data_IF_345541589618
#
_entry.id   IF_345541589618
#
_cell.length_a   1.000
_cell.length_b   1.000
_cell.length_c   1.000
_cell.angle_alpha   90.00
_cell.angle_beta   90.00
_cell.angle_gamma   90.00
#
_symmetry.space_group_name_H-M   'P 1'
#
loop_
_entity.id
_entity.type
_entity.pdbx_description
1 polymer ?
#
# COMPACT_ATOMS: atom_id res chain seq x y z
N UNK A 1 15.36 -8.09 -31.11
CA UNK A 1 15.08 -8.56 -29.23
C UNK A 1 15.13 -7.88 -28.42
N UNK A 2 14.81 -6.45 -28.23
CA UNK A 2 14.73 -5.75 -26.83
C UNK A 2 14.05 -6.96 -26.02
N UNK A 3 14.36 -8.00 -24.61
CA UNK A 3 13.98 -7.98 -23.75
C UNK A 3 14.32 -6.67 -22.58
N UNK A 4 13.25 -5.85 -22.65
CA UNK A 4 12.34 -4.98 -21.48
C UNK A 4 11.81 -5.87 -20.68
N UNK A 5 12.08 -6.07 -19.33
CA UNK A 5 11.52 -6.30 -18.21
C UNK A 5 11.04 -5.18 -17.62
N UNK A 6 10.33 -5.59 -17.18
CA UNK A 6 9.10 -4.09 -16.32
C UNK A 6 8.91 -4.73 -15.12
N UNK A 7 8.58 -4.06 -13.86
CA UNK A 7 8.36 -4.05 -12.76
C UNK A 7 6.49 -4.38 -12.72
N UNK A 8 5.91 -4.05 -14.02
CA UNK A 8 4.45 -4.33 -14.66
C UNK A 8 4.21 -5.87 -14.46
N UNK A 9 4.94 -6.87 -15.19
CA UNK A 9 5.10 -8.07 -15.16
C UNK A 9 5.09 -8.75 -13.96
N UNK A 10 6.19 -8.42 -13.13
CA UNK A 10 6.62 -9.02 -11.89
C UNK A 10 5.89 -9.06 -11.08
N UNK A 11 5.42 -7.63 -10.63
CA UNK A 11 4.14 -7.19 -9.76
C UNK A 11 2.97 -7.73 -10.17
N UNK A 12 2.75 -8.04 -11.49
CA UNK A 12 1.40 -8.93 -11.54
C UNK A 12 1.90 -9.95 -11.72
N UNK A 13 2.85 -11.12 -11.39
CA UNK A 13 3.07 -12.69 -11.43
C UNK A 13 3.03 -12.61 -10.02
N UNK A 14 3.38 -11.69 -9.04
CA UNK A 14 2.79 -11.76 -7.62
C UNK A 14 1.52 -11.97 -7.21
N UNK A 15 0.62 -11.01 -7.60
CA UNK A 15 -0.24 -10.49 -7.41
C UNK A 15 -1.60 -11.68 -7.94
N UNK A 16 -1.03 -12.36 -8.95
CA UNK A 16 -1.93 -12.96 -9.58
C UNK A 16 -1.73 -15.29 -9.22
N UNK A 17 -0.60 -14.95 -8.03
CA UNK A 17 -0.39 -16.40 -7.47
C UNK A 17 0.01 -17.26 -8.55
N UNK A 18 1.20 -16.73 -9.26
CA UNK A 18 1.95 -17.80 -10.20
C UNK A 18 3.02 -17.92 -10.15
N UNK A 19 3.78 -17.09 -9.28
CA UNK A 19 5.08 -17.24 -8.37
C UNK A 19 5.12 -18.36 -7.48
N UNK A 20 6.24 -19.07 -7.16
CA UNK A 20 6.53 -19.75 -6.13
C UNK A 20 6.21 -18.98 -4.89
N UNK A 21 6.14 -19.64 -4.02
CA UNK A 21 6.01 -19.12 -2.53
C UNK A 21 7.14 -18.32 -1.72
N UNK A 22 8.78 -19.58 -2.14
CA UNK A 22 9.63 -19.30 -1.89
C UNK A 22 10.39 -18.05 -2.59
N UNK A 23 9.46 -17.87 -3.95
CA UNK A 23 10.31 -16.81 -4.42
C UNK A 23 10.21 -15.13 -4.70
N UNK A 24 8.99 -15.36 -3.76
CA UNK A 24 7.87 -14.08 -4.02
C UNK A 24 8.61 -12.63 -3.28
N UNK A 25 9.78 -12.97 -1.94
CA UNK A 25 10.05 -12.72 -1.58
C UNK A 25 11.45 -11.71 -2.40
N UNK A 26 11.90 -12.55 -3.34
CA UNK A 26 13.44 -12.33 -3.98
C UNK A 26 12.94 -11.60 -5.44
N UNK A 27 11.77 -11.69 -5.77
CA UNK A 27 10.92 -11.15 -6.60
C UNK A 27 11.03 -9.56 -6.27
N UNK A 28 10.65 -9.57 -5.03
CA UNK A 28 9.89 -7.96 -4.64
C UNK A 28 10.97 -6.95 -4.67
N UNK A 29 11.98 -7.77 -3.97
CA UNK A 29 13.38 -7.06 -3.82
C UNK A 29 13.60 -6.83 -5.32
N UNK A 30 14.35 -7.41 -6.15
CA UNK A 30 14.49 -7.32 -7.99
C UNK A 30 13.28 -6.28 -7.87
N UNK A 31 12.07 -6.01 -7.88
CA UNK A 31 11.64 -4.71 -7.82
C UNK A 31 12.10 -3.69 -7.40
N UNK A 32 12.14 -3.34 -6.16
CA UNK A 32 12.76 -2.15 -6.17
C UNK A 32 13.95 -1.84 -6.22
N UNK A 33 15.49 -3.16 -6.36
CA UNK A 33 16.66 -2.56 -6.50
C UNK A 33 16.94 -2.77 -7.77
N UNK A 34 16.56 -3.60 -8.62
CA UNK A 34 16.98 -3.40 -10.36
C UNK A 34 16.36 -2.55 -11.05
N UNK A 35 17.43 -1.35 -11.34
CA UNK A 35 17.25 0.17 -11.98
C UNK A 35 16.90 -0.74 -13.54
N UNK A 36 17.52 -2.00 -14.20
CA UNK A 36 17.00 -2.06 -15.21
C UNK A 36 15.79 -2.09 -15.68
N UNK A 37 14.75 -2.37 -14.77
CA UNK A 37 13.45 -2.66 -14.71
C UNK A 37 12.57 -1.44 -15.49
N UNK A 38 11.81 -1.06 -16.40
CA UNK A 38 11.32 -0.33 -16.90
C UNK A 38 10.61 0.27 -15.83
N UNK A 39 10.38 1.12 -15.37
CA UNK A 39 9.54 1.19 -13.79
C UNK A 39 8.18 1.47 -14.62
N UNK A 40 7.24 1.12 -13.40
CA UNK A 40 5.49 1.59 -13.00
C UNK A 40 5.45 3.07 -13.48
N UNK A 41 3.91 3.10 -13.84
CA UNK A 41 3.62 4.77 -13.98
C UNK A 41 3.37 4.90 -12.17
N UNK A 42 2.75 6.05 -12.61
CA UNK A 42 1.64 6.67 -10.99
C UNK A 42 0.33 5.68 -10.82
N UNK A 43 -0.05 5.57 -11.93
CA UNK A 43 -1.32 4.18 -11.92
C UNK A 43 -0.98 3.50 -11.43
N UNK A 44 -0.33 2.27 -11.93
CA UNK A 44 0.28 1.40 -11.67
C UNK A 44 1.35 0.69 -10.23
N UNK A 45 1.32 2.02 -9.65
CA UNK A 45 2.10 1.69 -8.23
C UNK A 45 1.24 1.67 -7.40
N UNK A 46 -0.06 1.61 -7.88
CA UNK A 46 -1.10 0.87 -6.87
C UNK A 46 -0.58 -0.65 -6.53
N UNK A 47 -0.71 -1.63 -8.24
CA UNK A 47 -0.42 -2.67 -8.09
C UNK A 47 0.85 -3.41 -7.82
N UNK A 48 2.25 -2.35 -7.94
CA UNK A 48 2.92 -2.40 -7.32
C UNK A 48 3.45 -2.60 -6.23
N UNK A 49 2.79 -1.71 -5.46
CA UNK A 49 2.62 -1.45 -3.99
C UNK A 49 1.44 -2.91 -3.26
N UNK A 50 0.65 -3.23 -4.13
CA UNK A 50 0.29 -4.74 -3.50
C UNK A 50 0.47 -5.72 -3.35
N UNK A 51 1.79 -5.42 -4.47
CA UNK A 51 2.58 -6.85 -4.81
C UNK A 51 3.90 -6.59 -3.58
N UNK A 52 4.26 -6.04 -3.26
CA UNK A 52 5.37 -5.25 -2.48
C UNK A 52 5.02 -5.42 -1.00
N UNK A 53 3.43 -5.35 -0.56
CA UNK A 53 2.64 -5.66 -0.09
C UNK A 53 2.29 -7.24 0.56
N UNK A 54 1.94 -7.73 -0.57
CA UNK A 54 1.62 -9.22 -0.34
C UNK A 54 2.73 -10.39 -0.35
N UNK A 55 3.73 -9.14 -0.49
CA UNK A 55 5.67 -9.99 -0.19
C UNK A 55 5.74 -9.80 1.13
N UNK A 56 5.13 -9.06 1.82
CA UNK A 56 5.15 -8.77 3.44
C UNK A 56 6.30 -7.34 3.85
N UNK A 57 6.41 -6.66 2.87
CA UNK A 57 7.46 -5.79 2.74
C UNK A 57 6.83 -4.60 3.44
N UNK A 58 5.44 -4.21 3.63
CA UNK A 58 4.42 -3.37 4.02
C UNK A 58 5.35 -2.32 4.97
N UNK A 59 6.14 -2.69 6.01
CA UNK A 59 6.89 -1.73 6.74
C UNK A 59 7.52 -1.32 6.49
N UNK A 60 7.65 -0.85 4.82
CA UNK A 60 8.95 -0.39 3.45
C UNK A 60 8.04 1.05 3.28
N UNK A 61 6.57 0.81 3.37
CA UNK A 61 5.66 1.14 2.69
C UNK A 61 6.20 3.35 2.37
N UNK A 62 6.62 3.63 3.44
CA UNK A 62 6.85 5.03 3.45
C UNK A 62 8.07 5.52 2.01
N UNK A 63 8.49 4.29 1.78
CA UNK A 63 9.90 4.26 1.40
C UNK A 63 9.27 4.80 -0.14
N UNK A 64 8.70 3.98 -0.60
CA UNK A 64 8.05 4.05 -1.86
C UNK A 64 7.28 5.28 -2.01
N UNK A 65 6.86 6.48 -1.27
CA UNK A 65 6.12 7.56 -1.68
C UNK A 65 6.84 8.83 -2.44
N UNK A 66 8.14 8.45 -2.59
CA UNK A 66 8.77 9.75 -3.26
C UNK A 66 8.09 10.61 -4.50
N UNK A 67 7.08 9.90 -5.28
CA UNK A 67 6.89 10.42 -6.24
C UNK A 67 5.83 11.56 -5.57
N UNK A 68 5.27 11.27 -4.66
CA UNK A 68 4.02 12.18 -3.57
C UNK A 68 4.68 13.17 -2.85
N UNK A 69 5.70 12.93 -2.43
CA UNK A 69 6.76 13.50 -1.99
C UNK A 69 7.47 15.15 -2.81
N UNK A 70 7.84 14.19 -3.92
CA UNK A 70 7.55 15.34 -5.03
C UNK A 70 7.06 16.39 -5.36
N UNK A 71 5.58 15.81 -5.53
CA UNK A 71 4.64 16.31 -5.89
C UNK A 71 4.25 17.72 -4.62
N UNK A 72 4.46 17.21 -3.59
CA UNK A 72 4.06 18.26 -2.23
C UNK A 72 4.80 19.18 -2.61
N UNK A 73 6.24 18.85 -2.59
CA UNK A 73 7.83 19.93 -2.26
C UNK A 73 7.52 20.86 -3.77
N UNK A 74 6.61 20.38 -5.19
CA UNK A 74 6.46 20.98 -5.88
C UNK A 74 5.57 22.04 -5.52
N UNK A 75 4.64 22.01 -4.68
CA UNK A 75 3.07 23.14 -4.60
C UNK A 75 2.04 22.13 -4.94
N UNK A 76 1.72 21.36 -5.50
CA UNK A 76 0.27 20.40 -5.53
C UNK A 76 -0.12 19.96 -4.61
N UNK A 77 -1.21 20.35 -4.46
CA UNK A 77 -2.36 20.15 -3.49
C UNK A 77 -3.13 18.85 -3.78
N UNK A 78 -3.12 18.44 -5.26
CA UNK A 78 -3.93 17.28 -5.50
C UNK A 78 -2.76 16.29 -6.09
N UNK A 79 -3.40 15.40 -6.56
CA UNK A 79 -2.08 14.09 -7.14
C UNK A 79 -2.17 14.08 -8.32
N UNK A 80 -1.00 14.00 -9.04
CA UNK A 80 -0.66 14.52 -10.63
C UNK A 80 -1.07 13.14 -11.25
N UNK A 81 -1.31 13.30 -12.67
CA UNK A 81 -1.45 11.69 -13.44
C UNK A 81 -0.33 11.22 -13.48
N UNK A 82 1.17 11.71 -13.70
CA UNK A 82 2.12 10.93 -14.10
C UNK A 82 3.78 11.60 -13.24
N UNK A 83 4.33 10.89 -13.35
CA UNK A 83 5.19 11.07 -12.79
C UNK A 83 6.28 12.23 -12.96
N UNK A 84 5.72 12.63 -14.47
CA UNK A 84 6.95 13.66 -15.10
C UNK A 84 5.96 14.75 -15.16
N UNK A 85 6.04 15.41 -14.05
CA UNK A 85 5.28 16.89 -13.37
C UNK A 85 5.30 18.15 -14.60
N UNK A 86 6.35 18.25 -15.60
CA UNK A 86 6.73 18.52 -16.65
C UNK A 86 5.73 19.02 -17.27
N UNK A 87 5.39 17.44 -18.01
CA UNK A 87 4.39 17.21 -19.51
C UNK A 87 3.21 16.52 -18.46
N UNK A 88 2.70 16.59 -17.33
CA UNK A 88 1.56 16.26 -16.86
C UNK A 88 0.37 16.49 -17.52
N UNK A 89 -0.63 15.94 -17.95
CA UNK A 89 -1.77 16.79 -18.88
C UNK A 89 -3.08 16.84 -17.52
N UNK A 90 -2.77 16.39 -16.53
CA UNK A 90 -3.68 17.10 -14.62
C UNK A 90 -2.81 16.76 -14.17
N UNK A 91 -2.93 17.74 -13.00
CA UNK A 91 -2.70 17.89 -11.23
C UNK A 91 -3.62 17.41 -10.49
N UNK A 92 -4.51 16.96 -11.01
CA UNK A 92 -5.85 16.78 -9.93
C UNK A 92 -6.35 14.99 -10.51
N UNK A 93 -5.80 13.96 -10.88
CA UNK A 93 -6.14 12.69 -10.99
C UNK A 93 -6.71 11.84 -10.47
N UNK A 94 -7.53 11.35 -10.57
CA UNK A 94 -8.26 10.27 -9.83
C UNK A 94 -7.24 8.93 -9.14
N UNK A 95 -6.78 8.18 -10.37
CA UNK A 95 -5.53 7.23 -10.02
C UNK A 95 -4.09 7.25 -9.23
N UNK A 96 -3.63 9.07 -9.23
CA UNK A 96 -2.89 9.34 -8.62
C UNK A 96 -3.06 9.39 -6.65
N UNK A 97 -4.43 8.85 -6.63
CA UNK A 97 -4.63 9.02 -5.28
C UNK A 97 -4.62 8.01 -4.80
N UNK A 98 -4.03 7.21 -4.89
CA UNK A 98 -4.20 5.70 -4.50
C UNK A 98 -3.25 5.53 -3.24
N UNK A 99 -2.73 6.76 -2.88
CA UNK A 99 -1.45 6.60 -1.29
C UNK A 99 -2.65 6.64 -0.46
N UNK A 100 -3.98 7.50 -0.38
CA UNK A 100 -5.09 8.12 0.41
C UNK A 100 -5.46 6.37 1.04
N UNK A 101 -5.71 5.31 0.03
CA UNK A 101 -6.21 4.13 0.76
C UNK A 101 -5.07 2.96 1.02
N UNK A 102 -4.14 3.35 0.45
CA UNK A 102 -3.20 2.49 0.46
C UNK A 102 -2.22 2.88 2.28
N UNK A 103 -2.29 3.72 2.83
CA UNK A 103 -2.15 3.57 4.17
C UNK A 103 -2.71 3.14 5.02
N UNK A 104 -4.15 2.92 4.65
CA UNK A 104 -5.62 2.56 5.74
C UNK A 104 -5.03 0.82 5.25
N UNK A 105 -5.03 0.51 4.32
CA UNK A 105 -4.58 -1.22 3.61
C UNK A 105 -3.43 -1.77 4.52
N UNK A 106 -2.36 -0.72 4.55
CA UNK A 106 -0.69 -1.44 4.20
C UNK A 106 -0.98 -0.85 5.80
N UNK A 107 -0.47 0.61 6.05
CA UNK A 107 0.31 0.92 7.33
C UNK A 107 -0.81 0.61 8.27
N UNK A 108 -2.32 0.25 8.04
CA UNK A 108 -3.39 0.70 9.32
C UNK A 108 -3.22 -0.86 9.37
N UNK A 109 -3.73 -1.22 7.98
CA UNK A 109 -3.53 -3.25 8.15
C UNK A 109 -4.97 -3.50 7.97
N UNK A 110 -5.86 -2.24 7.40
CA UNK A 110 -7.52 -2.34 7.75
C UNK A 110 -7.66 -3.05 6.54
N UNK A 111 -7.96 -4.28 6.09
CA UNK A 111 -8.56 -4.63 5.12
C UNK A 111 -9.73 -5.88 5.00
N UNK A 112 -11.31 -5.28 3.77
CA UNK A 112 -12.17 -6.36 3.93
C UNK A 112 -11.91 -7.73 3.95
N UNK A 113 -12.61 -8.64 3.89
CA UNK A 113 -12.22 -10.64 4.08
C UNK A 113 -13.21 -11.09 3.37
N UNK A 114 -14.53 -10.42 3.51
CA UNK A 114 -15.18 -10.54 2.87
C UNK A 114 -16.59 -9.61 2.26
N UNK A 115 -17.72 -9.30 1.47
CA UNK A 115 -18.10 -8.72 0.64
C UNK A 115 -18.91 -7.67 1.61
N UNK A 116 -18.94 -6.23 1.35
CA UNK A 116 -19.64 -4.98 2.22
C UNK A 116 -19.07 -5.18 3.47
N UNK A 117 -17.61 -5.20 3.74
CA UNK A 117 -16.97 -5.42 4.82
C UNK A 117 -17.15 -6.19 6.06
N UNK A 118 -18.43 -7.22 6.02
CA UNK A 118 -19.16 -7.72 6.94
C UNK A 118 -17.98 -8.26 7.60
N UNK A 119 -16.58 -8.85 7.17
CA UNK A 119 -15.55 -9.26 8.30
C UNK A 119 -14.55 -8.28 7.39
N UNK A 120 -13.33 -8.30 8.69
CA UNK A 120 -12.25 -7.13 8.43
C UNK A 120 -10.80 -8.52 8.96
N UNK A 121 -10.00 -7.95 8.21
CA UNK A 121 -8.27 -8.76 8.57
C UNK A 121 -7.66 -7.22 8.90
N UNK A 122 -6.93 -6.77 9.94
CA UNK A 122 -6.05 -6.26 10.64
C UNK A 122 -5.03 -6.88 10.97
N UNK A 123 -3.45 -6.55 10.03
CA UNK A 123 -2.78 -6.51 10.05
C UNK A 123 -1.69 -5.33 9.44
N UNK A 124 -1.25 -4.56 11.00
CA UNK A 124 -0.81 -3.38 10.43
C UNK A 124 0.90 -3.65 9.85
N UNK A 125 1.40 -2.53 9.59
CA UNK A 125 2.93 -2.36 8.64
C UNK A 125 3.76 -1.05 9.35
N UNK A 126 3.24 -0.64 10.55
CA UNK A 126 3.91 0.50 11.04
C UNK A 126 5.47 0.78 10.43
N UNK A 127 6.06 0.28 10.18
CA UNK A 127 7.45 0.54 9.59
C UNK A 127 7.57 0.97 10.85
N UNK A 128 8.56 2.76 10.91
CA UNK A 128 9.32 3.44 11.70
C UNK A 128 8.25 4.02 12.81
N UNK A 129 6.97 4.16 12.67
CA UNK A 129 6.48 4.76 13.24
C UNK A 129 5.72 3.76 14.41
N UNK A 130 6.04 5.00 15.79
CA UNK A 130 5.84 5.12 17.34
C UNK A 130 4.54 4.84 17.72
N UNK A 131 3.75 5.42 16.87
CA UNK A 131 2.57 5.41 16.76
C UNK A 131 1.41 5.72 15.33
N UNK A 132 0.42 5.01 15.54
CA UNK A 132 -0.27 5.10 14.27
C UNK A 132 -2.02 4.94 14.77
N UNK A 133 -2.84 5.80 14.07
CA UNK A 133 -4.19 5.73 14.06
C UNK A 133 -4.98 6.05 13.07
N UNK A 134 -6.26 5.60 12.86
CA UNK A 134 -7.29 6.14 11.67
C UNK A 134 -8.32 5.48 11.97
N UNK A 135 -9.68 5.94 10.81
CA UNK A 135 -10.74 5.39 11.05
C UNK A 135 -11.17 5.41 9.85
N UNK A 136 -11.72 4.22 9.26
CA UNK A 136 -12.18 3.67 7.92
C UNK A 136 -14.05 3.58 8.54
N UNK A 137 -14.86 5.22 7.22
CA UNK A 137 -16.10 4.81 7.77
C UNK A 137 -17.09 3.33 6.97
N UNK A 138 -17.71 2.82 7.91
CA UNK A 138 -18.34 1.71 7.76
C UNK A 138 -19.72 1.75 7.67
N UNK A 139 -21.07 1.32 7.09
CA UNK A 139 -22.46 1.91 7.20
C UNK A 139 -23.05 1.45 8.33
N UNK A 140 -22.44 0.80 9.64
CA UNK A 140 -22.78 0.52 10.93
C UNK A 140 -22.10 1.37 11.85
N UNK A 141 -21.40 2.15 11.37
CA UNK A 141 -20.33 2.69 12.34
C UNK A 141 -18.91 3.00 11.72
N UNK A 142 -18.24 2.98 12.57
CA UNK A 142 -16.48 3.05 12.00
C UNK A 142 -15.86 2.57 12.70
N UNK A 143 -14.69 1.92 11.61
CA UNK A 143 -13.87 0.92 11.79
C UNK A 143 -12.67 1.57 12.59
N UNK A 144 -12.16 1.80 13.82
CA UNK A 144 -11.18 2.24 14.38
C UNK A 144 -9.76 1.54 15.00
N UNK A 145 -8.78 2.26 14.77
CA UNK A 145 -7.25 1.24 15.13
C UNK A 145 -6.79 2.57 15.80
N UNK A 146 -6.14 1.96 16.86
CA UNK A 146 -5.07 3.19 17.67
C UNK A 146 -4.11 1.85 17.89
N UNK A 147 -2.47 2.06 17.38
CA UNK A 147 -1.39 1.19 17.72
C UNK A 147 -0.37 2.77 18.21
N UNK A 148 0.19 1.65 19.48
CA UNK A 148 1.71 2.23 20.22
C UNK A 148 2.82 1.53 20.42
N UNK A 149 3.61 1.26 19.21
CA UNK A 149 4.94 0.14 19.35
C UNK A 149 5.75 1.00 20.37
N UNK A 150 6.15 -0.34 20.97
CA UNK A 150 7.19 0.13 22.17
C UNK A 150 8.26 -1.15 21.72
N UNK A 151 9.49 -0.60 20.95
CA UNK A 151 10.54 -1.67 20.94
C UNK A 151 9.76 -2.96 19.74
N UNK A 152 9.21 -4.42 20.55
CA UNK A 152 8.90 -5.22 19.53
C UNK A 152 7.12 -5.17 20.12
N UNK A 153 6.78 -4.78 20.63
CA UNK A 153 5.83 -4.56 21.57
C UNK A 153 4.67 -3.40 20.57
N UNK A 154 3.53 -4.38 20.24
CA UNK A 154 2.39 -3.73 19.60
C UNK A 154 1.32 -3.25 20.80
N UNK A 155 1.06 -2.37 21.24
CA UNK A 155 0.20 -2.27 21.41
C UNK A 155 -1.38 -1.73 20.63
N UNK A 156 -2.27 -2.28 20.76
CA UNK A 156 -3.42 -2.34 19.47
C UNK A 156 -4.58 -1.84 20.81
N UNK A 157 -5.42 -0.95 19.76
CA UNK A 157 -6.79 -0.74 20.09
C UNK A 157 -7.43 -0.88 18.65
N UNK A 158 -8.26 -2.05 19.03
CA UNK A 158 -9.50 -1.86 17.73
C UNK A 158 -11.27 -1.67 17.90
N UNK A 159 -11.26 -1.05 17.36
CA UNK A 159 -13.13 -0.95 17.14
C UNK A 159 -13.79 -1.24 16.04
N UNK A 160 -14.59 -1.92 16.39
CA UNK A 160 -15.54 -2.17 15.17
C UNK A 160 -16.99 -1.72 15.94
N UNK A 161 -17.83 -2.03 14.56
CA UNK A 161 -18.69 -1.70 14.17
C UNK A 161 -19.52 -2.73 14.70
N UNK A 162 -20.55 -2.84 15.55
CA UNK A 162 -21.53 -4.06 15.80
C UNK A 162 -21.89 -4.67 15.14
N UNK A 163 -22.12 -6.01 14.47
CA UNK A 163 -22.13 -7.21 13.63
C UNK A 163 -21.05 -7.30 12.26
N UNK A 164 -19.76 -6.23 12.57
CA UNK A 164 -18.80 -6.77 11.92
C UNK A 164 -17.82 -7.21 12.73
N UNK A 165 -17.01 -8.81 12.10
CA UNK A 165 -16.19 -9.42 12.58
C UNK A 165 -14.61 -9.05 12.43
N UNK A 166 -13.55 -9.36 13.11
CA UNK A 166 -12.81 -8.94 12.95
C UNK A 166 -11.12 -9.93 13.86
N UNK A 167 -10.39 -10.14 13.06
CA UNK A 167 -9.11 -11.15 12.85
C UNK A 167 -8.02 -9.85 13.28
N UNK A 168 -7.18 -9.96 14.01
CA UNK A 168 -5.95 -9.30 14.14
C UNK A 168 -5.07 -10.08 14.18
N UNK A 169 -3.96 -9.79 13.23
CA UNK A 169 -2.26 -10.38 12.61
C UNK A 169 -1.35 -9.55 13.17
N UNK A 170 -0.23 -9.71 14.37
CA UNK A 170 0.77 -9.45 14.33
C UNK A 170 1.95 -10.50 14.27
#
# INVERSE_FOLDING_TARGET
NHRHFSQHTNALAILAKITKTDEITAIAHQLLEDKSLAPCSVYFSFYLNSALHAANLGDNYLQWLDIYRENIKQGLTTWAETSDLAHTRSDCHAWGAAPNIEVYRIMLGIESTSPGFASVRIAPHPGNCKQLSGSIPHPQGNIRVNYRLSGQTLKAVIELPEHVSGEFVW
#
